data_IF_030109668135
#
_entry.id   IF_030109668135
#
_cell.length_a   1.000
_cell.length_b   1.000
_cell.length_c   1.000
_cell.angle_alpha   90.00
_cell.angle_beta   90.00
_cell.angle_gamma   90.00
#
_symmetry.space_group_name_H-M   'P 1'
#
loop_
_entity.id
_entity.type
_entity.pdbx_description
1 polymer ?
#
# COMPACT_ATOMS: atom_id res chain seq x y z
N UNK A 1 25.39 19.01 55.40
CA UNK A 1 24.34 18.88 54.40
C UNK A 1 24.04 20.48 53.93
N UNK A 2 24.92 20.74 52.77
CA UNK A 2 24.17 22.47 52.25
C UNK A 2 23.14 21.96 51.07
N UNK A 3 22.37 23.18 51.43
CA UNK A 3 21.15 23.01 50.74
C UNK A 3 21.15 24.16 50.13
N UNK A 4 21.61 24.01 48.73
CA UNK A 4 22.06 25.86 48.35
C UNK A 4 21.01 26.21 47.29
N UNK A 5 20.10 26.57 48.82
CA UNK A 5 18.86 27.74 48.28
C UNK A 5 19.58 28.84 47.38
N UNK A 6 20.31 28.82 46.38
CA UNK A 6 20.12 30.52 45.77
C UNK A 6 18.85 31.06 45.20
N UNK A 7 17.80 31.74 46.09
CA UNK A 7 16.50 32.17 45.60
C UNK A 7 17.09 33.95 45.80
N UNK A 8 16.77 34.75 45.31
CA UNK A 8 16.84 36.30 45.54
C UNK A 8 15.74 36.70 46.23
N UNK A 9 16.08 37.21 47.02
CA UNK A 9 15.39 37.92 48.29
C UNK A 9 14.77 39.61 47.56
N UNK A 10 13.57 39.66 47.72
CA UNK A 10 12.76 40.72 47.41
C UNK A 10 11.13 40.37 48.15
N UNK A 11 10.96 41.57 49.19
CA UNK A 11 9.84 41.44 50.11
C UNK A 11 9.08 40.51 50.90
N UNK A 12 9.83 39.49 51.56
CA UNK A 12 9.58 38.47 52.13
C UNK A 12 9.37 37.59 52.05
N UNK A 13 9.13 37.09 50.34
CA UNK A 13 8.89 36.01 49.98
C UNK A 13 9.40 34.96 49.26
N UNK A 14 9.78 33.58 49.87
CA UNK A 14 10.90 32.36 48.85
C UNK A 14 10.22 32.62 47.70
N UNK A 15 10.16 32.87 46.40
CA UNK A 15 9.92 32.28 45.07
C UNK A 15 10.89 31.20 45.07
N UNK A 16 9.78 29.91 45.11
CA UNK A 16 11.12 29.19 44.37
C UNK A 16 10.64 28.89 42.72
N UNK A 17 12.28 29.15 42.34
CA UNK A 17 12.37 29.20 40.80
C UNK A 17 12.21 27.65 40.35
N UNK A 18 11.13 27.72 39.41
CA UNK A 18 10.75 25.93 38.70
C UNK A 18 11.81 25.92 37.95
N UNK A 19 12.34 24.46 38.54
CA UNK A 19 13.34 24.20 37.58
C UNK A 19 13.30 22.98 36.87
N UNK A 20 14.01 22.96 35.68
CA UNK A 20 13.29 22.59 33.89
C UNK A 20 14.39 21.27 34.16
N UNK A 21 14.42 19.91 33.60
CA UNK A 21 15.28 19.02 33.27
C UNK A 21 15.87 19.27 31.81
N UNK A 22 17.36 19.61 31.50
CA UNK A 22 17.98 19.38 30.35
C UNK A 22 17.97 18.41 29.26
N UNK A 23 17.04 18.79 28.00
CA UNK A 23 16.76 17.98 27.08
C UNK A 23 18.24 16.98 26.55
N UNK A 24 19.46 17.33 26.82
CA UNK A 24 20.21 16.78 26.42
C UNK A 24 21.59 16.15 27.56
N UNK A 25 21.89 16.74 28.37
CA UNK A 25 22.48 15.97 29.74
C UNK A 25 21.45 15.55 31.11
N UNK A 26 20.33 15.97 30.90
CA UNK A 26 19.23 15.85 31.94
C UNK A 26 18.81 16.09 33.16
N UNK A 27 20.35 17.07 33.44
CA UNK A 27 20.60 18.05 34.61
C UNK A 27 19.29 19.09 34.79
N UNK A 28 19.39 19.30 36.21
CA UNK A 28 17.94 20.43 36.74
C UNK A 28 18.67 21.93 36.00
N UNK A 29 17.85 22.83 35.74
CA UNK A 29 18.34 24.04 35.31
C UNK A 29 16.92 24.95 35.65
N UNK A 30 17.54 26.00 35.97
CA UNK A 30 16.71 27.09 36.33
C UNK A 30 16.44 27.99 34.71
N UNK A 31 15.47 28.36 34.12
CA UNK A 31 15.92 28.87 33.00
C UNK A 31 15.99 30.75 33.14
N UNK A 32 16.97 31.08 32.21
CA UNK A 32 17.28 32.28 32.14
C UNK A 32 17.72 32.93 31.03
N UNK A 33 17.71 33.07 30.09
CA UNK A 33 17.46 33.85 28.75
C UNK A 33 16.45 33.76 28.21
N UNK A 34 15.32 32.07 28.51
CA UNK A 34 14.17 32.85 27.73
C UNK A 34 13.16 31.64 28.39
N UNK A 35 11.78 31.91 27.86
CA UNK A 35 10.78 30.80 28.26
C UNK A 35 10.51 29.66 27.82
N UNK A 36 11.23 29.76 26.56
CA UNK A 36 11.56 28.56 25.78
C UNK A 36 12.51 27.70 26.07
N UNK A 37 13.56 28.37 26.96
CA UNK A 37 15.07 27.57 27.07
C UNK A 37 14.73 25.79 27.06
N UNK A 38 15.63 25.31 26.34
CA UNK A 38 15.58 23.82 26.78
C UNK A 38 16.63 23.32 27.38
N UNK A 39 17.90 23.61 27.54
CA UNK A 39 18.73 23.33 27.69
C UNK A 39 19.70 24.09 29.07
N UNK A 40 20.47 23.45 29.57
CA UNK A 40 21.20 24.42 30.79
C UNK A 40 22.15 25.10 30.59
N UNK A 41 22.87 24.61 29.36
CA UNK A 41 24.24 25.51 28.55
C UNK A 41 24.24 25.48 27.35
N UNK A 42 25.69 26.56 27.08
CA UNK A 42 25.76 26.86 25.62
C UNK A 42 26.02 25.44 24.69
N UNK A 43 26.44 24.37 25.34
CA UNK A 43 27.47 23.42 24.92
C UNK A 43 26.07 22.03 24.65
N UNK A 44 24.78 22.19 25.57
CA UNK A 44 24.22 21.41 25.25
C UNK A 44 23.03 22.03 24.12
N UNK A 45 23.34 23.42 24.05
CA UNK A 45 22.10 24.19 23.25
C UNK A 45 22.78 23.19 21.81
N UNK A 46 24.21 23.77 21.07
CA UNK A 46 25.15 23.08 20.31
C UNK A 46 24.57 21.72 20.11
N UNK A 47 25.18 20.73 21.01
CA UNK A 47 24.58 19.81 20.77
C UNK A 47 22.80 19.30 20.46
N UNK A 48 21.84 20.09 20.95
CA UNK A 48 20.52 19.85 20.92
C UNK A 48 20.70 20.55 18.61
N UNK A 49 21.35 21.28 18.95
CA UNK A 49 21.10 21.90 17.31
C UNK A 49 21.35 20.75 16.22
N UNK A 50 22.76 19.95 16.67
CA UNK A 50 23.45 19.43 15.72
C UNK A 50 22.84 18.27 15.84
N UNK A 51 21.81 17.41 16.28
CA UNK A 51 21.56 15.99 16.58
C UNK A 51 19.81 16.85 15.89
N UNK A 52 19.20 18.01 15.76
CA UNK A 52 18.24 18.22 15.06
C UNK A 52 18.45 18.56 13.74
N UNK A 53 19.68 19.04 13.31
CA UNK A 53 19.99 19.56 11.75
C UNK A 53 19.79 17.47 10.98
N UNK A 54 20.72 16.69 11.91
CA UNK A 54 20.95 15.24 11.42
C UNK A 54 19.67 14.39 11.69
N UNK A 55 19.00 15.00 12.40
CA UNK A 55 17.23 14.14 11.83
C UNK A 55 16.46 15.22 11.10
N UNK A 56 16.51 16.76 10.81
CA UNK A 56 16.50 17.06 9.59
C UNK A 56 16.61 16.27 8.08
N UNK A 57 17.98 16.53 8.18
CA UNK A 57 19.12 16.04 6.98
C UNK A 57 18.90 14.22 6.31
N UNK A 58 18.43 13.32 7.60
CA UNK A 58 18.26 11.82 7.46
C UNK A 58 16.79 11.88 6.90
N UNK A 59 15.84 12.83 7.38
CA UNK A 59 14.47 12.96 6.61
C UNK A 59 14.24 13.20 5.34
N UNK A 60 15.05 14.40 4.85
CA UNK A 60 14.67 15.11 3.51
C UNK A 60 15.61 14.20 2.92
N UNK A 61 16.69 13.38 2.75
CA UNK A 61 17.39 12.28 2.37
C UNK A 61 16.39 11.08 1.85
N UNK A 62 15.78 10.88 3.42
CA UNK A 62 14.65 9.57 2.81
C UNK A 62 13.64 10.18 2.17
N UNK A 63 13.25 11.57 1.99
CA UNK A 63 11.86 11.84 1.05
C UNK A 63 12.65 12.23 -0.18
N UNK A 64 13.52 12.71 -0.57
CA UNK A 64 14.38 12.50 -1.48
C UNK A 64 14.25 10.75 -2.34
N UNK A 65 14.78 9.97 -1.98
CA UNK A 65 14.61 8.56 -2.23
C UNK A 65 13.30 8.19 -2.51
N UNK A 66 12.41 8.35 -1.99
CA UNK A 66 10.94 8.10 -2.00
C UNK A 66 10.44 8.76 -2.67
N UNK A 67 10.89 9.75 -3.17
CA UNK A 67 10.39 10.91 -4.78
C UNK A 67 10.92 10.52 -5.58
N UNK A 68 12.50 9.89 -5.71
CA UNK A 68 13.28 9.56 -7.12
C UNK A 68 12.83 7.87 -7.32
N UNK A 69 12.40 7.20 -5.97
CA UNK A 69 12.21 5.96 -6.40
C UNK A 69 10.19 5.79 -7.21
N UNK A 70 9.57 7.00 -6.71
CA UNK A 70 8.14 7.30 -7.43
C UNK A 70 8.69 7.67 -8.84
N UNK A 71 9.57 8.80 -9.05
CA UNK A 71 9.13 9.03 -10.50
C UNK A 71 9.82 7.80 -11.15
N UNK A 72 11.00 7.10 -10.57
CA UNK A 72 10.85 5.63 -12.01
C UNK A 72 10.01 4.86 -12.03
N UNK A 73 9.57 4.39 -11.04
CA UNK A 73 8.22 3.62 -11.06
C UNK A 73 6.90 3.99 -12.42
N UNK A 74 6.94 5.37 -11.49
CA UNK A 74 5.67 5.93 -13.04
C UNK A 74 6.14 6.31 -13.98
N UNK A 75 7.31 5.81 -14.49
CA UNK A 75 7.38 5.56 -15.99
C UNK A 75 7.93 4.17 -16.47
N UNK A 76 7.74 2.89 -15.47
CA UNK A 76 7.65 1.60 -15.07
C UNK A 76 5.94 1.44 -15.79
N UNK A 77 6.03 0.70 -17.29
CA UNK A 77 5.17 -0.12 -17.57
C UNK A 77 4.81 -1.31 -16.67
N UNK A 78 5.87 -1.66 -16.58
CA UNK A 78 5.81 -3.42 -15.40
C UNK A 78 4.72 -3.11 -14.34
N UNK A 79 5.64 -1.59 -13.39
CA UNK A 79 4.70 -1.34 -12.68
C UNK A 79 3.39 -1.27 -12.81
N UNK A 80 2.88 -0.42 -13.70
CA UNK A 80 1.46 -0.22 -13.73
C UNK A 80 0.97 -1.37 -14.13
N UNK A 81 1.03 -2.68 -15.10
CA UNK A 81 0.48 -3.81 -15.35
C UNK A 81 0.35 -4.75 -14.22
N UNK A 82 1.17 -4.58 -13.23
CA UNK A 82 0.96 -5.71 -11.76
C UNK A 82 -0.20 -4.76 -10.50
N UNK A 83 -0.05 -3.14 -10.65
CA UNK A 83 -1.16 -2.18 -10.01
C UNK A 83 -2.17 -3.18 -10.39
N UNK A 84 -2.56 -2.56 -11.77
CA UNK A 84 -4.19 -2.64 -12.37
C UNK A 84 -4.30 -4.83 -11.99
N UNK A 85 -3.54 -5.10 -12.20
CA UNK A 85 -3.71 -6.66 -11.85
C UNK A 85 -4.18 -7.25 -10.36
N UNK A 86 -3.68 -6.24 -9.25
CA UNK A 86 -3.85 -6.21 -8.02
C UNK A 86 -5.72 -5.73 -7.66
N UNK A 87 -5.94 -4.57 -8.75
CA UNK A 87 -7.43 -4.20 -8.38
C UNK A 87 -7.78 -5.10 -9.16
N UNK A 88 -7.98 -5.49 -10.37
CA UNK A 88 -8.48 -6.02 -10.86
C UNK A 88 -9.19 -7.71 -10.28
N UNK A 89 -8.17 -8.13 -9.52
CA UNK A 89 -8.14 -9.42 -8.96
C UNK A 89 -8.70 -9.36 -7.89
N UNK A 90 -8.22 -7.87 -6.80
CA UNK A 90 -9.91 -7.74 -5.70
C UNK A 90 -10.75 -7.24 -6.04
N UNK A 91 -11.36 -6.55 -7.16
CA UNK A 91 -12.86 -6.71 -7.92
C UNK A 91 -13.48 -8.01 -8.16
N UNK A 92 -12.39 -8.94 -8.77
CA UNK A 92 -12.83 -10.12 -9.25
C UNK A 92 -13.87 -11.13 -8.13
N UNK A 93 -12.75 -11.13 -6.94
CA UNK A 93 -13.12 -11.89 -5.35
C UNK A 93 -14.37 -11.48 -4.77
N UNK A 94 -14.20 -9.79 -5.22
CA UNK A 94 -15.09 -9.31 -4.20
C UNK A 94 -16.91 -9.42 -5.20
N UNK A 95 -16.48 -9.50 -6.64
CA UNK A 95 -18.00 -9.78 -7.52
C UNK A 95 -18.41 -11.08 -7.06
N UNK A 96 -17.30 -12.17 -7.27
CA UNK A 96 -17.85 -13.48 -7.31
C UNK A 96 -17.88 -14.11 -5.84
N UNK A 97 -17.94 -13.59 -4.60
CA UNK A 97 -18.15 -13.66 -3.58
C UNK A 97 -18.78 -14.61 -3.12
N UNK A 98 -18.64 -15.91 -2.77
CA UNK A 98 -19.58 -16.74 -1.65
C UNK A 98 -20.56 -17.64 -3.40
N UNK A 99 -19.43 -17.61 -4.62
CA UNK A 99 -19.82 -18.45 -5.76
C UNK A 99 -19.06 -19.59 -5.61
N UNK A 100 -19.00 -20.55 -6.00
CA UNK A 100 -18.39 -21.87 -6.04
C UNK A 100 -16.78 -21.82 -7.11
N UNK A 101 -15.92 -22.72 -6.90
CA UNK A 101 -15.29 -22.38 -7.74
C UNK A 101 -15.19 -22.72 -9.51
N UNK A 102 -14.92 -21.88 -10.08
CA UNK A 102 -14.80 -21.85 -11.19
C UNK A 102 -14.53 -23.15 -11.99
N UNK A 103 -13.37 -23.75 -11.95
CA UNK A 103 -12.91 -25.13 -12.36
C UNK A 103 -13.62 -26.12 -11.93
N UNK A 104 -13.64 -26.41 -10.91
CA UNK A 104 -14.25 -27.63 -9.96
C UNK A 104 -15.48 -27.65 -9.23
N UNK A 105 -15.88 -26.47 -8.87
CA UNK A 105 -17.51 -26.65 -8.52
C UNK A 105 -17.45 -26.89 -7.03
N UNK A 106 -15.74 -26.30 -6.45
CA UNK A 106 -15.88 -26.94 -4.86
C UNK A 106 -16.67 -25.51 -4.27
N UNK A 107 -17.17 -25.28 -3.40
CA UNK A 107 -17.49 -24.40 -1.96
C UNK A 107 -16.53 -23.35 -2.10
N UNK A 108 -17.11 -21.84 -1.80
CA UNK A 108 -16.31 -20.78 -1.73
C UNK A 108 -15.34 -20.89 -0.79
N UNK A 109 -14.14 -20.04 -0.44
CA UNK A 109 -13.86 -20.00 0.67
C UNK A 109 -13.08 -18.60 0.76
N UNK A 110 -12.78 -17.91 1.20
CA UNK A 110 -12.19 -16.70 1.88
C UNK A 110 -10.77 -16.81 0.81
N UNK A 111 -10.45 -17.60 0.84
CA UNK A 111 -9.03 -18.01 0.18
C UNK A 111 -8.81 -18.07 -1.23
N UNK A 112 -10.29 -18.13 -2.00
CA UNK A 112 -10.46 -17.95 -3.27
C UNK A 112 -9.45 -16.97 -3.87
N UNK A 113 -8.62 -17.29 -5.77
CA UNK A 113 -7.78 -16.52 -6.02
C UNK A 113 -8.79 -15.77 -7.23
N UNK A 114 -8.71 -14.59 -8.15
CA UNK A 114 -9.04 -14.41 -9.01
C UNK A 114 -7.81 -15.42 -10.24
N UNK A 115 -8.80 -16.52 -11.29
CA UNK A 115 -8.64 -16.96 -11.97
C UNK A 115 -8.79 -16.85 -13.35
N UNK A 116 -7.86 -17.06 -14.33
CA UNK A 116 -7.62 -16.50 -15.82
C UNK A 116 -8.73 -18.13 -16.83
N UNK A 117 -9.36 -17.52 -17.38
CA UNK A 117 -9.65 -19.01 -18.12
C UNK A 117 -8.26 -19.31 -19.49
N UNK A 118 -8.59 -17.67 -19.93
CA UNK A 118 -6.86 -18.65 -20.71
C UNK A 118 -5.71 -17.43 -20.09
N UNK A 119 -4.79 -18.08 -20.11
CA UNK A 119 -3.57 -17.34 -19.44
C UNK A 119 -2.98 -16.03 -19.89
N UNK A 120 -2.76 -15.33 -18.90
CA UNK A 120 -1.66 -13.78 -19.43
C UNK A 120 -0.97 -14.01 -20.02
N UNK A 121 -0.26 -14.95 -20.29
CA UNK A 121 1.16 -15.18 -20.72
C UNK A 121 0.59 -15.82 -22.60
N UNK A 122 -0.73 -16.64 -22.35
CA UNK A 122 -1.14 -16.85 -23.73
C UNK A 122 -1.53 -15.35 -24.44
N UNK A 123 -2.63 -14.66 -23.57
CA UNK A 123 -3.29 -13.67 -24.54
C UNK A 123 -2.96 -12.37 -23.22
N UNK A 124 -1.98 -11.31 -24.21
CA UNK A 124 -1.96 -10.16 -23.00
C UNK A 124 -3.30 -8.94 -23.19
N UNK A 125 -3.84 -9.75 -24.43
CA UNK A 125 -5.24 -8.49 -24.53
C UNK A 125 -6.39 -9.17 -23.67
N UNK A 126 -6.71 -10.35 -23.46
CA UNK A 126 -7.61 -11.00 -22.59
C UNK A 126 -7.06 -10.54 -20.69
N UNK A 127 -5.61 -10.31 -20.83
CA UNK A 127 -5.56 -9.82 -19.45
C UNK A 127 -6.58 -9.28 -18.54
N UNK A 128 -7.20 -8.53 -18.81
CA UNK A 128 -7.73 -7.55 -17.93
C UNK A 128 -9.51 -7.86 -17.98
N UNK A 129 -9.79 -8.69 -19.38
CA UNK A 129 -11.07 -9.18 -19.52
C UNK A 129 -11.89 -9.55 -18.17
N UNK A 130 -13.23 -8.71 -18.11
CA UNK A 130 -13.68 -9.74 -16.57
C UNK A 130 -14.15 -11.15 -16.99
N UNK A 131 -14.94 -11.58 -18.14
CA UNK A 131 -15.18 -12.19 -18.83
C UNK A 131 -14.09 -13.80 -18.91
N UNK A 132 -12.81 -13.64 -18.76
CA UNK A 132 -11.64 -14.05 -19.01
C UNK A 132 -11.44 -14.76 -17.47
N UNK A 133 -11.81 -14.20 -16.12
CA UNK A 133 -11.03 -13.69 -14.73
C UNK A 133 -12.36 -14.21 -13.76
N UNK A 134 -12.18 -15.57 -13.00
CA UNK A 134 -13.50 -15.64 -11.86
C UNK A 134 -12.91 -16.16 -10.97
N UNK A 135 -13.34 -16.15 -9.70
CA UNK A 135 -13.06 -16.56 -8.93
C UNK A 135 -12.85 -18.41 -8.87
N UNK A 136 -11.92 -18.75 -8.47
CA UNK A 136 -11.15 -19.95 -8.32
C UNK A 136 -10.65 -20.42 -7.31
N UNK A 137 -10.41 -21.81 -6.39
CA UNK A 137 -9.78 -22.43 -5.64
C UNK A 137 -8.63 -22.37 -5.91
N UNK A 138 -7.47 -21.95 -4.49
CA UNK A 138 -6.21 -22.29 -4.93
C UNK A 138 -5.46 -23.61 -5.44
N UNK A 139 -6.14 -24.52 -5.74
CA UNK A 139 -6.07 -25.92 -5.85
C UNK A 139 -5.80 -25.92 -7.39
N UNK A 140 -6.92 -25.46 -7.56
CA UNK A 140 -7.48 -25.46 -9.39
C UNK A 140 -6.58 -24.49 -10.17
N UNK A 141 -6.11 -23.35 -9.20
CA UNK A 141 -5.51 -22.36 -10.08
C UNK A 141 -3.89 -22.11 -9.81
N UNK A 142 -3.39 -22.72 -8.92
CA UNK A 142 -1.68 -22.69 -9.13
C UNK A 142 -1.28 -24.14 -9.33
N UNK A 143 -2.23 -25.13 -9.03
CA UNK A 143 -1.65 -26.68 -9.21
C UNK A 143 -2.02 -27.68 -9.84
N UNK A 144 -2.88 -27.64 -10.57
CA UNK A 144 -3.57 -28.26 -11.92
C UNK A 144 -3.41 -27.72 -12.91
N UNK A 145 -1.97 -27.61 -13.68
CA UNK A 145 -1.48 -27.98 -15.07
C UNK A 145 -1.94 -25.93 -15.51
N UNK A 146 -2.02 -25.45 -14.72
CA UNK A 146 -2.21 -23.87 -15.02
C UNK A 146 -3.73 -23.49 -15.44
N UNK A 147 -4.55 -24.02 -14.84
CA UNK A 147 -5.59 -23.51 -14.61
C UNK A 147 -6.45 -25.15 -15.11
N UNK A 148 -7.64 -25.63 -14.46
CA UNK A 148 -8.07 -27.08 -14.51
C UNK A 148 -8.66 -26.22 -16.04
N UNK A 149 -8.46 -26.06 -17.28
CA UNK A 149 -9.07 -25.82 -18.09
C UNK A 149 -10.47 -26.72 -18.76
N UNK A 150 -10.35 -28.10 -18.38
CA UNK A 150 -11.44 -29.12 -18.84
C UNK A 150 -12.07 -29.01 -17.96
N UNK A 151 -12.01 -28.35 -16.42
CA UNK A 151 -13.44 -27.99 -15.65
C UNK A 151 -13.88 -26.66 -16.06
N UNK A 152 -12.90 -25.73 -16.08
CA UNK A 152 -13.23 -24.46 -16.07
C UNK A 152 -14.29 -24.06 -17.93
N UNK A 153 -13.97 -24.42 -18.37
CA UNK A 153 -14.62 -24.18 -19.75
C UNK A 153 -16.12 -24.65 -19.57
N UNK A 154 -16.79 -25.65 -19.31
CA UNK A 154 -17.97 -25.97 -19.24
C UNK A 154 -19.40 -25.19 -17.48
N UNK A 155 -17.98 -24.85 -17.12
CA UNK A 155 -18.62 -23.89 -16.08
C UNK A 155 -18.76 -22.03 -16.27
N UNK A 156 -18.18 -21.87 -17.33
CA UNK A 156 -17.73 -20.51 -17.81
C UNK A 156 -19.17 -20.66 -18.64
N UNK A 157 -19.27 -21.63 -19.79
CA UNK A 157 -20.24 -21.57 -20.65
C UNK A 157 -21.69 -21.54 -19.68
N UNK A 158 -22.06 -22.10 -18.53
CA UNK A 158 -23.33 -21.98 -17.88
C UNK A 158 -23.15 -20.54 -17.13
N UNK A 159 -21.66 -19.25 -17.28
CA UNK A 159 -22.08 -18.31 -16.32
C UNK A 159 -22.13 -17.83 -17.60
N UNK A 160 -21.70 -17.73 -18.59
CA UNK A 160 -21.55 -16.13 -19.65
C UNK A 160 -22.05 -16.84 -20.74
N UNK A 161 -22.25 -17.91 -21.10
CA UNK A 161 -22.84 -18.61 -22.58
C UNK A 161 -21.55 -18.64 -23.44
N UNK A 162 -21.87 -19.27 -24.64
CA UNK A 162 -21.27 -20.05 -25.73
C UNK A 162 -20.50 -19.05 -26.32
N UNK A 163 -21.20 -18.12 -26.90
CA UNK A 163 -20.75 -17.48 -27.91
C UNK A 163 -19.68 -16.65 -26.96
N UNK A 164 -19.84 -16.35 -25.62
CA UNK A 164 -18.61 -15.45 -25.10
C UNK A 164 -17.38 -15.98 -24.84
N UNK A 165 -17.61 -17.48 -24.87
CA UNK A 165 -16.51 -18.50 -24.47
C UNK A 165 -16.05 -18.68 -25.98
N UNK A 166 -16.38 -19.23 -26.42
CA UNK A 166 -15.81 -19.22 -28.58
C UNK A 166 -15.05 -17.77 -28.69
N UNK A 167 -15.86 -16.30 -28.19
CA UNK A 167 -15.02 -15.40 -28.49
C UNK A 167 -13.42 -15.25 -27.64
N UNK A 168 -13.55 -15.48 -26.67
CA UNK A 168 -12.76 -15.51 -25.72
C UNK A 168 -11.05 -16.79 -26.19
N UNK A 169 -11.59 -17.67 -27.04
CA UNK A 169 -10.89 -18.95 -27.45
C UNK A 169 -10.03 -18.05 -28.90
N UNK A 170 -11.12 -17.52 -29.91
CA UNK A 170 -10.79 -16.95 -30.85
C UNK A 170 -9.59 -16.18 -30.79
N UNK A 171 -9.52 -15.21 -29.66
CA UNK A 171 -8.60 -13.97 -28.85
C UNK A 171 -7.96 -14.69 -28.43
N UNK A 172 -7.59 -15.57 -27.96
CA UNK A 172 -6.60 -16.50 -26.93
C UNK A 172 -4.97 -16.33 -27.19
N UNK A 173 -4.66 -15.94 -28.11
CA UNK A 173 -3.51 -15.48 -28.82
C UNK A 173 -3.44 -13.83 -29.08
N UNK A 174 -4.27 -13.26 -29.14
CA UNK A 174 -3.97 -11.94 -29.47
C UNK A 174 -3.28 -11.11 -28.55
N UNK A 175 -2.23 -10.16 -29.18
CA UNK A 175 -1.16 -9.26 -28.10
C UNK A 175 -2.20 -8.11 -27.88
N UNK A 176 -1.58 -7.52 -26.73
CA UNK A 176 -1.96 -5.77 -27.22
C UNK A 176 -1.20 -5.96 -26.16
N UNK A 177 -0.38 -4.47 -26.65
CA UNK A 177 0.84 -3.64 -25.69
C UNK A 177 0.01 -2.24 -24.94
N UNK A 178 -0.09 -2.65 -23.50
CA UNK A 178 -0.88 -1.62 -22.96
C UNK A 178 -0.41 -0.40 -22.75
N UNK A 179 -0.46 0.99 -23.00
CA UNK A 179 -0.11 1.87 -22.76
C UNK A 179 -0.30 2.52 -21.01
N UNK A 180 0.82 3.24 -20.29
CA UNK A 180 0.90 3.26 -18.89
C UNK A 180 -0.59 4.25 -18.49
N UNK A 181 -0.76 5.38 -19.79
CA UNK A 181 -1.81 5.82 -19.65
C UNK A 181 -3.25 5.38 -19.71
N UNK A 182 -3.72 3.88 -20.20
CA UNK A 182 -4.69 3.15 -20.29
C UNK A 182 -4.71 2.57 -19.00
N UNK A 183 -3.49 2.10 -18.69
CA UNK A 183 -3.35 0.95 -17.48
C UNK A 183 -4.03 1.81 -16.22
N UNK A 184 -3.47 3.46 -15.93
CA UNK A 184 -4.10 4.44 -14.60
C UNK A 184 -5.43 4.25 -14.66
N UNK A 185 -5.78 4.81 -15.95
CA UNK A 185 -7.53 5.13 -15.92
C UNK A 185 -7.94 3.67 -16.15
N UNK A 186 -7.84 2.68 -15.93
CA UNK A 186 -8.38 1.28 -15.81
C UNK A 186 -8.04 0.96 -14.20
N UNK A 187 -6.98 1.24 -13.46
CA UNK A 187 -7.10 1.73 -12.12
C UNK A 187 -8.04 2.14 -11.35
N UNK A 188 -8.35 3.41 -11.99
CA UNK A 188 -8.99 4.36 -11.53
C UNK A 188 -11.05 3.60 -11.68
N UNK A 189 -10.89 3.17 -12.61
CA UNK A 189 -12.23 2.51 -12.65
C UNK A 189 -12.63 1.22 -11.98
N UNK A 190 -11.54 0.07 -11.86
CA UNK A 190 -11.64 -0.51 -11.07
C UNK A 190 -11.44 -0.20 -9.38
N UNK A 191 -10.94 0.54 -8.98
CA UNK A 191 -11.18 1.31 -7.77
C UNK A 191 -12.64 1.68 -7.84
N UNK A 192 -13.30 2.54 -8.67
CA UNK A 192 -14.58 2.80 -8.32
C UNK A 192 -15.74 1.66 -8.07
N UNK A 193 -15.65 0.57 -9.20
CA UNK A 193 -16.24 -0.60 -8.76
C UNK A 193 -15.89 -1.45 -7.62
N UNK A 194 -14.69 -1.55 -7.03
CA UNK A 194 -14.65 -1.69 -5.98
C UNK A 194 -15.21 -1.36 -4.40
N UNK A 195 -15.03 -0.17 -4.60
CA UNK A 195 -16.10 0.74 -3.79
C UNK A 195 -17.55 0.48 -3.24
N UNK A 196 -18.16 0.64 -4.73
CA UNK A 196 -19.27 0.22 -4.89
C UNK A 196 -19.97 -1.43 -4.37
N UNK A 197 -19.37 -2.29 -4.63
CA UNK A 197 -19.14 -3.52 -4.19
C UNK A 197 -18.99 -3.61 -2.69
N UNK A 198 -18.09 -3.18 -1.86
CA UNK A 198 -17.62 -2.70 -0.62
C UNK A 198 -18.45 -1.58 -0.07
N UNK A 199 -19.88 -1.10 -0.34
CA UNK A 199 -20.98 -0.11 0.07
C UNK A 199 -19.91 0.75 0.43
N UNK A 200 -19.32 1.38 0.08
CA UNK A 200 -18.77 2.75 0.25
C UNK A 200 -18.82 3.99 -0.82
#
# INVERSE_FOLDING_TARGET
>A
MDCGCLGNFSDGVWIMAKEYKCKVCGQLFIKTFSSTQKVCSPECAIKLAREQSRKRQKKAEKQEQIERKKKLLDGDRGHWLKALQKEVNKFIRLRDKGQPCIACGAVWKPSFQASHFIPQGRSSFLRFDERNIHSGCIRCNLFVGGGNIHGYRPRLVEKIGEQEVEWLEENQHRIKKWEISELKELIKVYRAKIKELEGE
#
